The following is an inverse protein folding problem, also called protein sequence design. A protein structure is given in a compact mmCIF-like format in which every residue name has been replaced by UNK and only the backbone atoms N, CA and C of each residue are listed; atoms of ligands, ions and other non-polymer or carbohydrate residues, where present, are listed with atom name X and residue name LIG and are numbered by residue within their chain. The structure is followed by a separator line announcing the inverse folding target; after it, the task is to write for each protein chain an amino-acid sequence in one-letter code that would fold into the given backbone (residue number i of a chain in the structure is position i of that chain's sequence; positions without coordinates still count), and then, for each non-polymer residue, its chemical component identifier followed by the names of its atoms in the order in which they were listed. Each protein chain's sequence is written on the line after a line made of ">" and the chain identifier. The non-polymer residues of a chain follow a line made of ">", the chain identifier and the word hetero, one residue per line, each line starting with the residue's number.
data_IF_673840124727
#
_entry.id   IF_673840124727
#
_cell.length_a   1.000
_cell.length_b   1.000
_cell.length_c   1.000
_cell.angle_alpha   90.00
_cell.angle_beta   90.00
_cell.angle_gamma   90.00
#
_symmetry.space_group_name_H-M   'P 1'
#
loop_
_entity.id
_entity.type
_entity.pdbx_description
1 polymer ?
#
# COMPACT_ATOMS: atom_id res chain seq x y z
N UNK A 1 7.91 -4.42 15.48
CA UNK A 1 6.92 -4.75 14.61
C UNK A 1 7.71 -5.22 13.02
N UNK A 2 6.58 -5.94 12.20
CA UNK A 2 7.09 -6.16 10.66
C UNK A 2 5.73 -6.30 10.34
N UNK A 3 5.97 -5.59 8.69
CA UNK A 3 5.01 -5.73 7.71
C UNK A 3 5.28 -6.77 7.12
N UNK A 4 4.31 -7.88 7.08
CA UNK A 4 4.63 -8.91 6.21
C UNK A 4 4.07 -9.28 4.79
N UNK A 5 4.13 -8.86 4.25
CA UNK A 5 3.70 -8.81 2.57
C UNK A 5 3.57 -10.01 1.54
N UNK A 6 2.70 -10.87 1.80
CA UNK A 6 2.25 -11.81 0.83
C UNK A 6 1.83 -10.76 -0.59
N UNK A 7 3.03 -10.68 -1.76
CA UNK A 7 3.13 -10.82 -3.31
C UNK A 7 2.14 -11.18 -3.95
N UNK A 8 1.61 -10.49 -5.02
CA UNK A 8 0.56 -11.23 -6.00
C UNK A 8 1.44 -12.37 -6.42
N UNK A 9 2.57 -12.89 -6.35
CA UNK A 9 3.07 -14.06 -7.30
C UNK A 9 2.94 -15.09 -6.09
N UNK A 10 2.53 -14.98 -4.80
CA UNK A 10 2.39 -16.25 -3.60
C UNK A 10 3.47 -15.66 -3.39
N UNK A 11 4.36 -15.48 -2.99
CA UNK A 11 5.85 -14.95 -2.27
C UNK A 11 5.88 -14.01 -0.71
N UNK A 12 6.57 -14.10 -0.40
CA UNK A 12 6.30 -13.16 1.16
C UNK A 12 7.51 -12.14 1.37
N UNK A 13 7.45 -11.29 1.87
CA UNK A 13 8.66 -10.33 2.01
C UNK A 13 8.44 -9.80 3.33
N UNK A 14 9.52 -9.34 4.23
CA UNK A 14 8.70 -8.27 5.47
C UNK A 14 9.65 -7.08 4.73
N UNK A 15 8.85 -5.90 5.18
CA UNK A 15 9.42 -4.14 5.00
C UNK A 15 9.53 -4.12 6.66
N UNK A 16 10.55 -3.41 7.14
CA UNK A 16 10.92 -3.00 8.47
C UNK A 16 9.66 -1.76 9.13
N UNK A 17 9.60 -2.20 9.94
CA UNK A 17 8.46 -0.98 10.50
C UNK A 17 8.72 0.69 10.25
N UNK A 18 9.53 0.90 10.23
CA UNK A 18 10.18 2.41 9.13
C UNK A 18 9.98 2.52 8.26
N UNK A 19 9.33 1.49 7.46
CA UNK A 19 8.63 1.97 6.16
C UNK A 19 7.01 2.06 6.57
N UNK A 20 6.83 2.35 7.66
CA UNK A 20 5.24 2.61 8.39
C UNK A 20 4.65 3.55 8.18
N UNK A 21 3.16 3.85 7.17
CA UNK A 21 3.06 5.37 7.61
C UNK A 21 1.75 5.60 7.74
N UNK A 22 0.73 5.70 9.02
CA UNK A 22 -0.15 5.58 9.32
C UNK A 22 -0.89 6.90 9.32
N UNK A 23 -0.41 7.92 9.21
CA UNK A 23 -0.69 9.16 9.85
C UNK A 23 -0.97 10.18 8.28
N UNK A 24 -1.28 9.79 7.35
CA UNK A 24 -1.11 10.26 5.81
C UNK A 24 -0.01 10.90 5.90
N UNK A 25 0.78 10.95 6.31
CA UNK A 25 1.99 12.39 6.08
C UNK A 25 2.71 12.12 4.65
N UNK A 26 2.90 13.33 4.15
CA UNK A 26 3.76 13.46 2.99
C UNK A 26 4.76 12.42 2.62
N UNK A 27 5.52 12.19 1.74
CA UNK A 27 6.30 11.39 1.37
C UNK A 27 7.29 12.39 0.63
N UNK A 28 8.32 12.71 1.01
CA UNK A 28 9.25 12.82 0.27
C UNK A 28 10.31 12.36 -0.17
N UNK A 29 9.93 12.01 -1.62
CA UNK A 29 10.93 11.18 -2.53
C UNK A 29 12.24 11.65 -2.71
N UNK A 30 13.55 10.41 -2.03
CA UNK A 30 14.90 11.14 -1.89
C UNK A 30 14.99 11.38 -3.47
N UNK A 31 16.80 11.95 -3.31
CA UNK A 31 16.96 12.73 -4.59
C UNK A 31 17.77 11.02 -5.20
N UNK A 32 17.91 10.19 -5.09
CA UNK A 32 18.31 9.04 -5.73
C UNK A 32 16.98 8.18 -6.67
N UNK A 33 15.96 8.26 -6.30
CA UNK A 33 14.63 7.71 -6.66
C UNK A 33 14.12 8.38 -7.49
N UNK A 34 13.80 8.30 -9.29
CA UNK A 34 13.28 8.85 -10.21
C UNK A 34 11.63 8.82 -10.51
N UNK A 35 11.47 7.25 -9.78
CA UNK A 35 10.45 6.19 -10.28
C UNK A 35 9.95 5.81 -9.39
N UNK A 36 8.35 5.42 -8.89
CA UNK A 36 7.71 5.04 -8.33
C UNK A 36 6.82 4.17 -8.95
N UNK A 37 6.90 2.73 -8.02
CA UNK A 37 5.53 1.77 -8.48
C UNK A 37 5.08 1.38 -7.77
N UNK A 38 3.30 1.35 -7.53
CA UNK A 38 2.83 0.99 -6.63
C UNK A 38 1.46 -0.70 -6.35
N UNK A 39 1.40 -0.74 -5.76
CA UNK A 39 0.09 -1.86 -5.54
C UNK A 39 -0.74 -1.77 -4.32
N UNK A 40 -2.09 -1.87 -4.55
CA UNK A 40 -3.08 -2.00 -3.42
C UNK A 40 -2.97 -2.94 -2.64
N UNK A 41 -3.04 -2.83 -1.37
CA UNK A 41 -2.91 -3.83 -0.29
C UNK A 41 -4.36 -4.17 0.73
N UNK A 42 -4.71 -5.13 0.86
CA UNK A 42 -5.27 -5.77 2.19
C UNK A 42 -4.68 -6.15 3.55
N UNK A 43 -4.69 -5.75 4.15
CA UNK A 43 -3.77 -5.92 5.67
C UNK A 43 -4.98 -6.25 6.79
N UNK A 44 -4.06 -7.16 7.42
CA UNK A 44 -4.84 -7.49 9.08
C UNK A 44 -3.75 -7.48 9.90
N UNK A 45 -4.30 -6.57 11.32
CA UNK A 45 -3.23 -6.51 12.40
C UNK A 45 -3.36 -7.89 13.24
N UNK A 46 -1.93 -8.35 13.35
CA UNK A 46 -2.06 -9.13 14.19
C UNK A 46 -2.00 -8.81 15.87
N UNK A 47 -2.97 -9.59 16.53
CA UNK A 47 -3.36 -9.12 17.83
C UNK A 47 -3.38 -10.46 18.39
N UNK A 48 -2.54 -11.69 17.85
CA UNK A 48 -1.99 -12.91 19.15
C UNK A 48 -0.31 -13.13 18.35
N UNK A 49 0.53 -13.60 19.16
CA UNK A 49 1.61 -14.21 18.51
C UNK A 49 1.18 -15.63 18.11
N UNK A 50 1.93 -16.77 17.03
CA UNK A 50 1.86 -17.75 16.25
C UNK A 50 3.06 -18.30 15.56
N UNK A 51 3.38 -19.29 15.31
CA UNK A 51 4.29 -19.81 14.44
C UNK A 51 3.36 -21.75 14.04
N UNK A 52 3.22 -21.32 12.51
CA UNK A 52 2.49 -22.76 12.29
C UNK A 52 1.53 -22.61 12.40
N UNK A 53 0.54 -21.79 12.46
CA UNK A 53 -0.88 -21.42 12.32
C UNK A 53 -1.92 -22.17 11.64
N UNK A 54 -2.53 -22.93 11.48
CA UNK A 54 -3.41 -23.66 10.86
C UNK A 54 -4.08 -22.91 9.90
N UNK A 55 -4.63 -22.89 8.84
CA UNK A 55 -5.59 -21.66 8.39
C UNK A 55 -7.03 -22.09 9.22
N UNK A 56 -7.56 -22.60 9.76
CA UNK A 56 -8.95 -22.83 10.63
C UNK A 56 -8.86 -22.25 11.68
N UNK A 57 -7.30 -21.98 12.09
CA UNK A 57 -7.25 -21.34 13.63
C UNK A 57 -6.49 -19.74 13.53
N UNK A 58 -6.53 -19.37 12.21
CA UNK A 58 -6.04 -17.91 11.64
C UNK A 58 -6.47 -16.92 12.21
N UNK A 59 -8.56 -17.26 11.60
CA UNK A 59 -9.25 -16.16 12.28
C UNK A 59 -8.99 -15.27 13.72
N UNK A 60 -8.34 -16.50 14.99
CA UNK A 60 -7.98 -16.09 16.10
C UNK A 60 -6.88 -14.84 16.18
N UNK A 61 -5.93 -15.22 15.32
CA UNK A 61 -4.81 -13.99 15.21
C UNK A 61 -4.81 -13.04 14.99
N UNK A 62 -6.00 -12.56 14.50
CA UNK A 62 -6.00 -10.91 13.84
C UNK A 62 -7.08 -10.13 14.62
N UNK A 63 -7.41 -9.07 14.74
CA UNK A 63 -8.36 -8.14 15.21
C UNK A 63 -9.06 -7.09 14.10
N UNK A 64 -8.46 -7.04 13.28
CA UNK A 64 -8.56 -5.58 12.48
C UNK A 64 -7.86 -5.90 11.03
N UNK A 65 -8.69 -4.86 10.07
CA UNK A 65 -8.27 -5.07 8.97
C UNK A 65 -8.59 -3.77 8.23
N UNK A 66 -7.62 -3.40 7.01
CA UNK A 66 -7.81 -1.91 6.29
C UNK A 66 -7.04 -2.73 5.35
N UNK A 67 -7.69 -1.45 4.17
CA UNK A 67 -6.77 -1.33 2.88
C UNK A 67 -5.89 -0.41 2.85
N UNK A 68 -4.88 -0.50 2.04
CA UNK A 68 -3.36 -0.04 2.06
C UNK A 68 -2.82 0.15 0.74
N UNK A 69 -1.52 1.36 0.62
CA UNK A 69 -0.81 1.35 -0.60
C UNK A 69 0.70 0.90 -0.30
N UNK A 70 1.36 -0.08 -1.19
CA UNK A 70 2.51 -0.24 -0.97
C UNK A 70 3.27 0.63 -2.19
N UNK A 71 4.15 1.61 -1.80
CA UNK A 71 5.21 1.86 -2.92
C UNK A 71 6.40 1.53 -3.05
N UNK A 72 7.03 1.59 -4.21
CA UNK A 72 8.16 0.60 -3.98
C UNK A 72 9.22 2.12 -5.28
N UNK A 73 10.58 2.29 -4.45
CA UNK A 73 11.04 2.89 -5.77
C UNK A 73 11.79 1.89 -6.94
N UNK A 74 11.25 2.64 -8.23
CA UNK A 74 11.83 1.26 -9.19
C UNK A 74 13.30 1.41 -9.58
N UNK A 75 13.90 2.43 -9.31
CA UNK A 75 15.39 2.46 -9.44
C UNK A 75 16.13 0.98 -8.80
N UNK A 76 15.36 1.10 -7.43
CA UNK A 76 16.18 -0.26 -7.01
C UNK A 76 15.52 -1.64 -7.33
N UNK A 77 14.97 -1.79 -8.39
CA UNK A 77 14.44 -2.82 -8.76
C UNK A 77 15.08 -3.48 -9.82
N UNK A 78 16.61 -3.91 -9.95
CA UNK A 78 16.98 -4.27 -11.09
C UNK A 78 16.47 -5.55 -11.43
N UNK A 79 15.44 -5.82 -11.08
CA UNK A 79 15.08 -7.23 -11.52
C UNK A 79 15.69 -7.96 -10.63
N UNK A 80 16.84 -8.21 -9.59
CA UNK A 80 17.00 -9.39 -9.02
C UNK A 80 15.80 -9.26 -7.52
N UNK A 81 15.81 -10.40 -6.67
CA UNK A 81 15.15 -10.76 -5.76
C UNK A 81 15.90 -9.92 -4.29
N UNK A 82 17.00 -9.48 -4.21
CA UNK A 82 18.23 -8.36 -3.80
C UNK A 82 17.71 -7.06 -3.48
N UNK A 83 17.38 -6.65 -5.05
CA UNK A 83 17.09 -5.49 -5.66
C UNK A 83 15.35 -5.30 -5.44
N UNK A 84 14.75 -6.03 -5.24
CA UNK A 84 13.52 -5.99 -4.95
C UNK A 84 13.38 -5.91 -3.27
N UNK A 85 14.10 -6.53 -2.78
CA UNK A 85 14.35 -6.19 -1.15
C UNK A 85 14.80 -5.24 -0.55
N UNK A 86 15.72 -4.39 -0.90
CA UNK A 86 16.25 -3.10 -0.96
C UNK A 86 15.13 -2.29 -1.51
N UNK A 87 14.42 -2.03 -2.00
CA UNK A 87 12.92 -1.16 -2.86
C UNK A 87 12.03 -1.70 -2.03
N UNK A 88 11.54 -2.79 -0.77
CA UNK A 88 10.75 -2.84 0.22
C UNK A 88 11.37 -2.39 1.28
N UNK A 89 11.96 -1.58 1.68
CA UNK A 89 12.76 -1.16 2.72
C UNK A 89 12.86 0.28 2.98
N UNK A 90 12.91 0.92 1.60
CA UNK A 90 12.65 2.56 1.68
C UNK A 90 11.53 2.77 2.28
N UNK A 91 12.04 3.93 3.76
CA UNK A 91 10.87 4.76 4.78
C UNK A 91 9.81 5.17 4.23
N UNK A 92 8.81 5.28 5.06
CA UNK A 92 7.11 6.15 4.88
C UNK A 92 6.80 5.53 3.15
N UNK A 93 7.24 4.32 2.89
CA UNK A 93 6.39 3.70 1.77
C UNK A 93 5.13 2.40 1.81
N UNK A 94 4.91 2.01 3.23
CA UNK A 94 4.10 1.38 3.59
C UNK A 94 2.66 2.02 4.21
N UNK A 95 1.81 2.66 3.37
CA UNK A 95 0.61 3.35 4.05
C UNK A 95 -0.47 2.47 4.35
N UNK A 96 -0.51 2.59 5.85
CA UNK A 96 -1.61 1.34 6.02
C UNK A 96 -1.89 2.25 7.02
N UNK A 97 -2.96 2.96 6.52
CA UNK A 97 -3.77 3.57 7.98
C UNK A 97 -4.32 2.99 8.82
N UNK A 98 -4.70 4.01 10.10
CA UNK A 98 -5.43 3.31 11.47
C UNK A 98 -6.68 4.55 11.66
N UNK A 99 -8.03 4.55 12.17
CA UNK A 99 -7.70 2.79 12.80
C UNK A 99 -8.11 1.77 11.67
N UNK A 100 -7.86 0.52 12.18
CA UNK A 100 -8.47 -0.61 11.58
C UNK A 100 -10.17 -0.89 11.55
N UNK A 101 -10.60 -1.38 10.69
CA UNK A 101 -12.21 -2.02 10.87
C UNK A 101 -12.11 -2.83 11.52
N UNK A 102 -13.67 -3.60 11.89
CA UNK A 102 -13.40 -4.84 12.01
C UNK A 102 -13.80 -5.85 11.00
N UNK A 103 -13.10 -6.98 11.55
CA UNK A 103 -12.74 -8.08 10.04
C UNK A 103 -14.60 -8.34 9.18
N UNK A 104 -15.30 -8.22 10.18
CA UNK A 104 -16.42 -8.56 9.85
C UNK A 104 -17.48 -7.64 8.20
N UNK A 105 -16.22 -6.79 8.44
CA UNK A 105 -16.22 -5.77 7.22
C UNK A 105 -16.19 -5.93 5.89
N UNK A 106 -15.06 -7.04 5.98
CA UNK A 106 -14.70 -7.58 4.61
C UNK A 106 -15.70 -8.15 3.46
N UNK A 107 -16.72 -8.94 4.27
CA UNK A 107 -17.51 -9.71 3.94
C UNK A 107 -18.96 -9.14 3.20
N UNK A 108 -19.14 -8.05 2.88
CA UNK A 108 -19.83 -7.25 2.74
C UNK A 108 -19.66 -6.39 1.42
N UNK A 109 -20.28 -6.48 0.36
CA UNK A 109 -19.93 -6.13 -0.98
C UNK A 109 -19.94 -4.89 -1.27
N UNK A 110 -21.01 -4.10 -0.18
CA UNK A 110 -20.95 -2.14 0.03
C UNK A 110 -19.49 -2.29 -0.08
N UNK A 111 -18.87 -2.64 0.80
CA UNK A 111 -17.64 -1.81 0.88
C UNK A 111 -16.62 -2.51 0.00
N UNK A 112 -16.79 -1.42 -0.63
CA UNK A 112 -16.27 -0.68 -1.69
C UNK A 112 -14.66 0.03 -1.32
N UNK A 113 -13.52 -0.44 -1.46
CA UNK A 113 -11.92 0.43 -1.65
C UNK A 113 -11.63 0.75 -2.64
N UNK A 114 -11.98 2.18 -2.63
CA UNK A 114 -11.49 3.21 -4.47
C UNK A 114 -9.98 3.63 -4.53
N UNK A 115 -9.52 3.70 -5.40
CA UNK A 115 -7.83 5.04 -4.96
C UNK A 115 -7.76 5.43 -6.07
N UNK A 116 -7.42 6.86 -5.40
CA UNK A 116 -7.39 7.70 -7.28
C UNK A 116 -6.08 8.56 -6.96
N UNK A 117 -5.58 9.21 -8.17
CA UNK A 117 -4.30 9.64 -8.32
C UNK A 117 -4.46 10.25 -9.19
N UNK A 118 -3.69 12.08 -8.48
CA UNK A 118 -4.01 13.25 -9.30
C UNK A 118 -2.62 13.89 -8.93
N UNK A 119 -1.77 14.60 -10.51
CA UNK A 119 -0.64 15.28 -10.93
C UNK A 119 -1.32 16.32 -10.13
N UNK A 120 -0.57 17.35 -9.95
CA UNK A 120 -0.73 18.67 -8.80
C UNK A 120 0.47 19.32 -9.60
N UNK A 121 -0.55 19.91 -10.95
CA UNK A 121 0.51 21.08 -11.22
C UNK A 121 0.91 22.21 -10.55
N UNK A 122 2.43 22.86 -10.98
CA UNK A 122 2.99 23.89 -10.12
C UNK A 122 1.88 25.09 -10.61
N UNK A 123 1.40 25.80 -9.90
CA UNK A 123 0.79 27.16 -10.12
C UNK A 123 1.20 28.31 -11.04
N UNK A 124 1.08 27.97 -11.84
CA UNK A 124 1.55 29.01 -13.49
C UNK A 124 0.63 30.19 -13.13
N UNK A 125 0.98 31.11 -12.48
CA UNK A 125 0.25 32.74 -12.21
C UNK A 125 -0.94 32.30 -11.89
N UNK A 126 -0.78 33.04 -10.53
CA UNK A 126 -2.48 33.80 -10.11
C UNK A 126 -3.61 33.55 -10.99
N UNK A 127 -4.12 32.81 -10.10
CA UNK A 127 -5.95 32.72 -10.39
C UNK A 127 -5.93 31.87 -9.11
N UNK A 128 -6.20 31.99 -7.72
CA UNK A 128 -7.11 31.10 -6.92
C UNK A 128 -8.27 30.11 -7.16
N UNK A 129 -8.45 29.93 -8.16
CA UNK A 129 -9.64 28.73 -8.25
C UNK A 129 -8.51 27.49 -8.07
N UNK A 130 -9.33 27.29 -6.80
CA UNK A 130 -9.41 25.92 -6.53
C UNK A 130 -9.72 25.04 -7.44
N UNK A 131 -8.78 24.19 -7.96
CA UNK A 131 -8.27 23.06 -8.62
C UNK A 131 -9.88 22.10 -8.46
N UNK A 132 -10.98 21.96 -9.18
CA UNK A 132 -12.43 20.97 -8.39
C UNK A 132 -12.05 20.13 -8.38
N UNK A 133 -12.61 19.39 -7.54
CA UNK A 133 -12.11 17.80 -6.25
C UNK A 133 -12.39 16.80 -7.76
N UNK A 134 -12.84 17.02 -8.92
CA UNK A 134 -13.29 16.04 -9.54
C UNK A 134 -12.53 15.43 -10.73
N UNK A 135 -10.91 16.09 -10.92
CA UNK A 135 -9.99 15.65 -12.05
C UNK A 135 -9.34 14.39 -11.88
N UNK A 136 -9.94 13.67 -10.42
CA UNK A 136 -8.88 12.42 -9.96
C UNK A 136 -9.09 11.26 -10.67
N UNK A 137 -7.99 11.19 -11.08
CA UNK A 137 -8.46 9.46 -12.17
C UNK A 137 -8.37 8.29 -11.07
N UNK A 138 -9.73 7.51 -11.27
CA UNK A 138 -9.47 6.31 -10.61
C UNK A 138 -8.83 5.17 -11.00
N UNK A 139 -7.99 4.78 -10.09
CA UNK A 139 -6.38 3.99 -10.80
C UNK A 139 -6.86 2.62 -10.16
N UNK A 140 -7.91 2.50 -9.16
CA UNK A 140 -8.18 1.06 -8.44
C UNK A 140 -9.59 1.08 -7.83
N UNK A 141 -9.89 -0.23 -8.01
CA UNK A 141 -10.90 -0.35 -7.41
C UNK A 141 -11.56 -1.72 -6.73
N UNK A 142 -11.37 -2.13 -5.62
CA UNK A 142 -11.89 -3.63 -5.37
C UNK A 142 -12.76 -3.50 -4.08
N UNK A 143 -13.85 -4.66 -4.41
CA UNK A 143 -14.98 -5.04 -3.39
C UNK A 143 -14.85 -6.35 -2.90
N UNK A 144 -15.57 -6.86 -1.69
CA UNK A 144 -15.22 -8.33 -1.58
C UNK A 144 -13.98 -8.96 -1.12
N UNK A 145 -13.21 -8.42 -0.50
CA UNK A 145 -12.04 -9.59 -0.18
C UNK A 145 -12.39 -9.90 0.83
N UNK A 146 -12.48 -11.40 0.37
CA UNK A 146 -12.86 -12.62 1.71
C UNK A 146 -11.75 -12.70 2.61
N UNK A 147 -12.13 -13.01 4.00
CA UNK A 147 -11.45 -13.58 5.01
C UNK A 147 -10.72 -14.27 4.83
N UNK A 148 -10.85 -15.53 4.13
CA UNK A 148 -10.11 -16.73 3.44
C UNK A 148 -8.95 -16.06 2.78
N UNK A 149 -8.69 -15.33 2.50
CA UNK A 149 -7.41 -14.65 1.82
C UNK A 149 -6.57 -14.11 3.60
N UNK A 150 -7.09 -13.96 3.91
CA UNK A 150 -6.05 -13.32 5.38
C UNK A 150 -6.03 -14.77 5.67
N UNK A 151 -7.15 -15.37 6.22
CA UNK A 151 -6.17 -16.74 7.05
C UNK A 151 -5.32 -17.40 6.14
N UNK A 152 -5.75 -17.87 4.94
CA UNK A 152 -4.71 -18.30 4.22
C UNK A 152 -3.20 -17.49 3.75
N UNK A 153 -3.23 -16.31 4.29
CA UNK A 153 -2.19 -15.31 4.24
C UNK A 153 -1.01 -15.82 5.88
N UNK A 154 -1.96 -15.34 6.39
CA UNK A 154 -1.58 -16.04 8.49
C UNK A 154 -1.00 -17.71 8.40
N UNK A 155 -1.91 -18.32 7.95
CA UNK A 155 -1.32 -19.63 7.47
C UNK A 155 -0.43 -20.26 6.85
N UNK A 156 0.06 -19.71 5.92
CA UNK A 156 1.64 -19.49 4.70
C UNK A 156 2.60 -19.15 5.65
N UNK A 157 2.15 -17.76 5.69
CA UNK A 157 3.51 -16.76 6.68
C UNK A 157 4.12 -17.53 7.89
N UNK A 158 3.18 -18.10 8.84
CA UNK A 158 3.52 -18.74 9.67
C UNK A 158 4.58 -19.55 9.85
N UNK A 159 4.49 -20.67 8.71
CA UNK A 159 5.41 -21.93 8.33
C UNK A 159 6.67 -21.08 8.70
N UNK A 160 7.40 -20.39 7.88
CA UNK A 160 8.35 -19.33 8.31
C UNK A 160 8.75 -18.49 9.49
N UNK A 161 7.70 -17.28 9.51
CA UNK A 161 7.71 -16.79 10.19
C UNK A 161 6.99 -16.15 11.32
N UNK A 162 7.78 -16.21 12.78
CA UNK A 162 7.09 -16.08 14.33
C UNK A 162 6.59 -15.06 13.63
N UNK A 163 4.72 -14.48 14.20
CA UNK A 163 4.26 -13.36 14.10
C UNK A 163 4.00 -12.83 15.55
N UNK A 164 3.85 -11.59 15.57
CA UNK A 164 3.85 -11.31 17.09
C UNK A 164 2.66 -10.20 16.95
N UNK A 165 2.16 -10.29 18.05
CA UNK A 165 1.19 -9.01 18.24
C UNK A 165 1.81 -7.50 17.75
N UNK A 166 1.18 -6.67 17.35
CA UNK A 166 1.01 -5.36 16.79
C UNK A 166 2.02 -5.76 15.31
N UNK A 167 2.49 -6.69 14.82
CA UNK A 167 2.53 -7.39 13.65
C UNK A 167 1.31 -7.09 12.13
N UNK A 168 1.61 -6.39 10.62
CA UNK A 168 0.70 -6.32 10.11
C UNK A 168 1.08 -7.88 8.94
N UNK A 169 -0.10 -8.15 8.32
CA UNK A 169 0.23 -9.17 7.39
C UNK A 169 -0.72 -8.67 6.12
N UNK A 170 -0.09 -7.98 5.26
CA UNK A 170 -0.66 -7.30 3.85
C UNK A 170 -0.78 -8.44 2.98
N UNK A 171 -1.33 -8.27 1.76
CA UNK A 171 -1.87 -8.80 0.79
C UNK A 171 -1.87 -8.44 -0.20
N UNK A 172 -0.87 -8.24 -1.45
CA UNK A 172 -0.93 -7.77 -2.59
C UNK A 172 -2.22 -7.75 -3.68
N UNK A 173 -3.25 -7.03 -4.37
CA UNK A 173 -4.50 -7.47 -4.12
C UNK A 173 -4.26 -7.12 -6.06
N UNK A 174 -3.26 -7.00 -6.46
CA UNK A 174 -2.41 -6.59 -7.75
C UNK A 174 -1.13 -6.85 -8.13
N UNK A 175 -0.35 -7.54 -9.33
CA UNK A 175 0.83 -6.69 -9.49
C UNK A 175 1.30 -5.18 -9.68
N UNK A 176 2.50 -5.00 -8.80
CA UNK A 176 3.08 -3.25 -9.00
C UNK A 176 2.77 -3.33 -10.37
N UNK A 177 1.96 -1.95 -10.61
CA UNK A 177 2.15 -1.22 -11.19
C UNK A 177 3.41 0.12 -11.25
N UNK A 178 3.44 1.09 -12.55
CA UNK A 178 4.30 2.06 -12.85
C UNK A 178 2.69 3.31 -11.92
N UNK A 179 3.58 4.41 -11.36
CA UNK A 179 2.48 5.50 -10.99
C UNK A 179 3.26 6.47 -11.20
N UNK A 180 4.07 7.19 -10.73
CA UNK A 180 5.20 8.57 -11.00
C UNK A 180 6.15 8.67 -11.23
N UNK A 181 6.84 9.40 -11.59
CA UNK A 181 8.03 10.16 -12.16
C UNK A 181 8.85 11.34 -11.64
N UNK A 182 9.61 11.39 -11.69
CA UNK A 182 10.32 12.84 -11.48
C UNK A 182 10.79 13.17 -13.19
N UNK A 183 10.63 14.39 -13.34
CA UNK A 183 9.86 15.44 -14.29
C UNK A 183 11.18 15.45 -15.16
N UNK A 184 12.17 14.81 -14.33
CA UNK A 184 13.60 14.67 -15.37
C UNK A 184 14.16 13.43 -15.76
N UNK A 185 13.54 12.38 -15.03
CA UNK A 185 13.68 10.89 -15.56
C UNK A 185 13.64 10.04 -15.88
N UNK A 186 13.52 10.95 -17.55
CA UNK A 186 13.86 10.27 -18.62
C UNK A 186 12.42 9.87 -19.26
N UNK A 187 11.91 10.00 -20.35
CA UNK A 187 10.57 9.23 -21.01
C UNK A 187 10.45 7.69 -20.54
N UNK A 188 9.45 7.21 -20.29
CA UNK A 188 8.79 6.07 -19.96
C UNK A 188 7.20 6.13 -20.24
N UNK A 189 6.91 5.54 -20.90
CA UNK A 189 5.81 5.80 -21.47
C UNK A 189 4.40 5.53 -19.95
N UNK A 190 4.81 4.35 -19.16
CA UNK A 190 4.25 4.03 -18.27
C UNK A 190 4.24 4.80 -17.37
N UNK A 191 5.00 5.77 -16.82
CA UNK A 191 5.09 6.49 -15.38
C UNK A 191 4.57 8.21 -15.71
N UNK A 192 3.78 8.60 -14.78
CA UNK A 192 3.32 9.78 -15.45
C UNK A 192 4.47 10.67 -14.32
N UNK A 193 4.96 11.71 -15.70
CA UNK A 193 5.89 12.59 -14.94
C UNK A 193 5.02 13.74 -14.17
N UNK A 194 5.82 13.65 -12.77
CA UNK A 194 5.52 15.17 -12.01
C UNK A 194 6.34 15.57 -10.76
N UNK A 195 6.26 16.70 -10.68
CA UNK A 195 6.98 17.32 -9.80
C UNK A 195 6.26 17.11 -8.25
N UNK A 196 5.12 17.03 -8.24
CA UNK A 196 3.95 16.54 -7.25
C UNK A 196 3.03 15.81 -7.29
N UNK A 197 1.88 15.04 -6.54
CA UNK A 197 1.29 14.37 -7.40
C UNK A 197 0.61 13.87 -5.42
N UNK A 198 -0.85 13.54 -5.95
CA UNK A 198 -1.86 13.29 -4.67
C UNK A 198 -2.13 11.96 -4.87
N UNK A 199 -2.38 11.19 -3.56
CA UNK A 199 -3.10 9.82 -3.57
C UNK A 199 -4.10 9.46 -2.91
N UNK A 200 -5.37 9.14 -3.20
CA UNK A 200 -6.72 9.56 -2.50
C UNK A 200 -7.14 7.59 -2.14
N UNK A 201 -7.33 7.37 -1.23
CA UNK A 201 -8.58 6.39 -0.87
C UNK A 201 -9.79 6.60 -0.84
N UNK A 202 -10.43 5.96 -0.39
CA UNK A 202 -11.85 5.64 0.46
C UNK A 202 -12.16 4.33 0.50
N UNK A 203 -12.85 4.33 2.08
CA UNK A 203 -12.86 2.58 2.03
C UNK A 203 -14.22 2.31 2.70
N UNK A 204 -15.06 2.15 2.39
CA UNK A 204 -16.66 2.10 2.93
C UNK A 204 -16.90 3.84 3.35
N UNK A 205 -17.03 4.02 2.04
CA UNK A 205 -17.35 5.47 2.01
C UNK A 205 -16.40 6.48 2.77
N UNK A 206 -15.26 6.29 4.00
CA UNK A 206 -14.97 6.96 4.37
C UNK A 206 -13.46 7.18 3.78
N UNK A 207 -12.56 8.44 3.99
CA UNK A 207 -11.62 8.83 3.74
C UNK A 207 -10.62 8.24 4.13
N UNK A 208 -9.96 7.00 3.83
CA UNK A 208 -8.45 6.42 4.37
C UNK A 208 -6.93 6.58 4.18
N UNK A 209 -7.11 6.83 3.04
CA UNK A 209 -5.29 7.82 2.83
C UNK A 209 -5.63 8.80 1.70
N UNK A 210 -5.03 9.74 2.20
CA UNK A 210 -4.77 11.29 1.52
C UNK A 210 -3.23 12.02 2.18
N UNK A 211 -2.42 11.42 0.84
CA UNK A 211 -1.01 12.31 1.25
C UNK A 211 -0.84 12.53 -0.47
N UNK A 212 0.06 13.75 -0.35
CA UNK A 212 1.44 13.91 -1.40
C UNK A 212 2.47 13.51 -1.42
N UNK A 213 2.58 12.74 -2.92
CA UNK A 213 4.07 12.55 -3.15
C UNK A 213 4.98 13.86 -4.08
N UNK A 214 5.87 14.44 -3.26
CA UNK A 214 6.72 15.33 -3.79
C UNK A 214 8.40 14.63 -4.26
N UNK A 215 8.49 14.70 -5.12
CA UNK A 215 10.04 14.76 -6.04
C UNK A 215 10.95 15.74 -5.84
#
# INVERSE_FOLDING_TARGET
>A
MNIIVRTSEGKYIVRPDTTWERDNEDIYVPEFVNRLSWTPVLFARISKPGRSVGEDFAERYYDGIGYGVLLYPEDMCDGSETGFACASCLDHTSFLPFPVYNKVTLDRPENVFELKFTVIEPASGMTDEKTDADDRTEIFSHSGASSGAIRKAIAEATRCIYIRTGDVIAIELQPRKALCARENAGASPDFTPCSRSNLKATFCGNETIDFDIIF
#
